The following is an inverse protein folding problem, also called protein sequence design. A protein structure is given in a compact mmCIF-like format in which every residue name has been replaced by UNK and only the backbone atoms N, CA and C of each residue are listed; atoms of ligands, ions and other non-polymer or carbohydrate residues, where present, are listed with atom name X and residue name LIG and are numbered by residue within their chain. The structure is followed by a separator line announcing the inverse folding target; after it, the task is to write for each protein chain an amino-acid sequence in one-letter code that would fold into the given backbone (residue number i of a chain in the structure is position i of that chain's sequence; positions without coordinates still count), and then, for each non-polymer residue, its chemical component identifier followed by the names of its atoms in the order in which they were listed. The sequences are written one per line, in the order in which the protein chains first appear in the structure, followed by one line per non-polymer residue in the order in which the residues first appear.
data_IF_989443079390
#
_entry.id   IF_989443079390
#
_cell.length_a   1.000
_cell.length_b   1.000
_cell.length_c   1.000
_cell.angle_alpha   90.00
_cell.angle_beta   90.00
_cell.angle_gamma   90.00
#
_symmetry.space_group_name_H-M   'P 1'
#
loop_
_entity.id
_entity.type
_entity.pdbx_description
1 polymer ?
#
# COMPACT_ATOMS: atom_id res chain seq x y z
N UNK A 1 7.99 14.98 -23.55
CA UNK A 1 8.16 14.16 -22.75
C UNK A 1 7.21 13.17 -22.34
N UNK A 2 7.90 12.21 -21.83
CA UNK A 2 7.24 10.49 -21.66
C UNK A 2 6.32 10.21 -20.96
N UNK A 3 5.49 9.97 -21.52
CA UNK A 3 3.95 10.08 -20.75
C UNK A 3 4.69 8.65 -19.87
N UNK A 4 3.30 8.62 -18.48
CA UNK A 4 4.31 8.35 -17.51
C UNK A 4 2.81 7.48 -17.35
N UNK A 5 2.76 6.04 -17.80
CA UNK A 5 1.46 4.99 -18.45
C UNK A 5 1.97 4.10 -17.18
N UNK A 6 0.97 3.06 -17.16
CA UNK A 6 0.86 1.79 -16.42
C UNK A 6 -0.06 0.69 -17.31
N UNK A 7 0.60 -0.22 -17.25
CA UNK A 7 0.15 -1.69 -18.49
C UNK A 7 -0.59 -2.39 -18.03
N UNK A 8 -2.09 -2.50 -17.69
CA UNK A 8 -2.78 -3.97 -17.15
C UNK A 8 -2.75 -5.05 -18.12
N UNK A 9 -2.59 -6.06 -17.56
CA UNK A 9 -2.61 -7.41 -18.72
C UNK A 9 -3.95 -7.87 -18.78
N UNK A 10 -4.51 -8.08 -20.07
CA UNK A 10 -5.54 -8.43 -20.35
C UNK A 10 -5.52 -9.98 -20.17
N UNK A 11 -6.72 -10.18 -19.21
CA UNK A 11 -7.03 -11.80 -18.79
C UNK A 11 -6.87 -12.78 -20.21
N UNK A 12 -7.68 -12.09 -21.09
CA UNK A 12 -7.88 -13.18 -22.47
C UNK A 12 -7.08 -13.26 -23.45
N UNK A 13 -6.17 -11.93 -22.78
CA UNK A 13 -4.66 -12.14 -24.32
C UNK A 13 -3.06 -11.80 -23.57
N UNK A 14 -2.62 -12.48 -23.80
CA UNK A 14 -0.81 -12.20 -23.05
C UNK A 14 -0.10 -11.28 -23.09
N UNK A 15 -0.53 -10.82 -24.64
CA UNK A 15 0.10 -9.91 -25.67
C UNK A 15 0.06 -8.68 -25.22
N UNK A 16 -1.38 -8.29 -25.14
CA UNK A 16 -2.55 -7.22 -25.20
C UNK A 16 -2.29 -6.48 -23.47
N UNK A 17 -2.51 -5.37 -23.16
CA UNK A 17 -2.53 -4.30 -22.30
C UNK A 17 -3.65 -3.52 -22.37
N UNK A 18 -4.23 -3.18 -21.12
CA UNK A 18 -4.81 -1.73 -21.32
C UNK A 18 -3.98 -0.93 -20.52
N UNK A 19 -3.52 0.18 -21.52
CA UNK A 19 -2.42 1.19 -21.19
C UNK A 19 -3.45 2.79 -20.42
N UNK A 20 -3.07 2.46 -18.95
CA UNK A 20 -3.73 3.97 -18.29
C UNK A 20 -3.09 4.83 -18.31
N UNK A 21 -2.96 6.33 -18.43
CA UNK A 21 -1.84 7.48 -18.41
C UNK A 21 -2.18 8.10 -16.60
N UNK A 22 -1.20 7.84 -15.87
CA UNK A 22 -1.14 7.92 -14.71
C UNK A 22 -1.09 9.50 -14.29
N UNK A 23 -0.59 10.91 -15.07
CA UNK A 23 -1.11 11.62 -14.63
C UNK A 23 -2.82 12.07 -14.89
N UNK A 24 -3.74 11.47 -15.66
CA UNK A 24 -4.81 11.69 -16.30
C UNK A 24 -5.90 10.25 -15.69
N UNK A 25 -6.06 9.91 -14.48
CA UNK A 25 -6.43 8.63 -13.86
C UNK A 25 -8.06 8.66 -13.89
N UNK A 26 -8.64 7.67 -14.46
CA UNK A 26 -10.32 7.26 -14.64
C UNK A 26 -10.95 7.70 -13.63
N UNK A 27 -12.13 7.53 -12.97
CA UNK A 27 -12.72 7.36 -11.82
C UNK A 27 -12.23 5.86 -11.29
N UNK A 28 -11.67 6.05 -9.89
CA UNK A 28 -11.77 4.83 -8.86
C UNK A 28 -12.56 3.36 -9.03
N UNK A 29 -14.12 3.66 -9.03
CA UNK A 29 -14.97 3.00 -9.71
C UNK A 29 -14.83 1.80 -11.09
N UNK A 30 -14.34 2.93 -12.07
CA UNK A 30 -13.91 2.39 -13.18
C UNK A 30 -12.60 1.31 -13.37
N UNK A 31 -11.54 2.19 -12.75
CA UNK A 31 -10.56 1.39 -12.56
C UNK A 31 -10.34 0.06 -11.63
N UNK A 32 -10.87 0.30 -11.03
CA UNK A 32 -11.29 -0.98 -10.12
C UNK A 32 -12.23 -2.47 -11.05
N UNK A 33 -12.96 -2.03 -11.26
CA UNK A 33 -14.13 -2.96 -12.47
C UNK A 33 -12.69 -3.64 -13.52
N UNK A 34 -11.96 -2.40 -13.84
CA UNK A 34 -10.96 -3.45 -14.82
C UNK A 34 -9.92 -4.32 -14.33
N UNK A 35 -9.57 -3.35 -13.22
CA UNK A 35 -8.59 -4.46 -12.64
C UNK A 35 -8.96 -5.84 -12.12
N UNK A 36 -10.22 -5.85 -11.16
CA UNK A 36 -11.11 -7.00 -11.30
C UNK A 36 -11.11 -8.15 -11.96
N UNK A 37 -12.07 -7.62 -13.62
CA UNK A 37 -12.12 -7.95 -14.40
C UNK A 37 -10.63 -8.85 -15.14
N UNK A 38 -10.03 -8.11 -14.95
CA UNK A 38 -8.69 -8.96 -16.29
C UNK A 38 -7.83 -9.58 -14.61
N UNK A 39 -8.05 -9.65 -13.71
CA UNK A 39 -7.74 -9.78 -12.75
C UNK A 39 -6.24 -10.07 -12.83
N UNK A 40 -6.00 -8.76 -12.27
CA UNK A 40 -4.70 -7.70 -12.47
C UNK A 40 -3.85 -8.41 -11.14
N UNK A 41 -2.51 -8.02 -11.51
CA UNK A 41 -1.71 -8.59 -10.37
C UNK A 41 -1.25 -7.33 -9.23
N UNK A 42 -0.96 -7.61 -7.98
CA UNK A 42 -1.47 -6.93 -6.80
C UNK A 42 0.00 -5.80 -7.40
N UNK A 43 0.80 -5.83 -8.12
CA UNK A 43 1.58 -4.58 -8.26
C UNK A 43 1.13 -3.77 -9.06
N UNK A 44 0.24 -3.97 -9.79
CA UNK A 44 -0.68 -2.62 -10.61
C UNK A 44 -1.31 -2.26 -9.77
N UNK A 45 -1.63 -2.65 -9.02
CA UNK A 45 -3.33 -2.47 -7.43
C UNK A 45 -2.45 -1.56 -7.06
N UNK A 46 -1.10 -1.73 -6.53
CA UNK A 46 0.02 -0.93 -5.49
C UNK A 46 0.04 0.14 -6.14
N UNK A 47 0.58 0.32 -7.57
CA UNK A 47 1.24 1.76 -8.61
C UNK A 47 0.03 2.31 -8.83
N UNK A 48 -0.96 2.39 -9.07
CA UNK A 48 -2.21 2.89 -9.42
C UNK A 48 -2.69 3.50 -8.02
N UNK A 49 -2.91 2.91 -7.01
CA UNK A 49 -3.07 3.59 -5.37
C UNK A 49 -1.93 4.76 -5.31
N UNK A 50 -0.83 4.16 -5.26
CA UNK A 50 0.49 5.81 -5.37
C UNK A 50 0.07 6.53 -6.18
N UNK A 51 -0.06 6.39 -7.43
CA UNK A 51 -0.76 7.77 -8.11
C UNK A 51 -2.49 8.70 -8.25
N UNK A 52 -3.34 7.37 -7.63
CA UNK A 52 -4.36 8.52 -6.65
C UNK A 52 -4.21 9.26 -5.75
N UNK A 53 -2.98 8.57 -4.94
CA UNK A 53 -2.18 9.11 -3.97
C UNK A 53 -1.91 10.37 -4.08
N UNK A 54 -0.81 10.41 -5.38
CA UNK A 54 0.05 11.87 -6.00
C UNK A 54 -1.06 12.81 -6.64
N UNK A 55 -2.25 12.41 -6.43
CA UNK A 55 -3.36 13.78 -7.29
C UNK A 55 -4.12 14.16 -5.66
N UNK A 56 -3.72 13.62 -4.67
CA UNK A 56 -4.50 14.23 -3.19
C UNK A 56 -6.14 13.41 -3.18
N UNK A 57 -5.99 12.19 -4.02
CA UNK A 57 -7.23 11.35 -3.96
C UNK A 57 -7.08 10.17 -2.85
N UNK A 58 -7.09 10.80 -1.80
CA UNK A 58 -6.74 9.63 -0.41
C UNK A 58 -7.82 8.47 -0.10
N UNK A 59 -8.64 8.75 -0.53
CA UNK A 59 -10.22 7.96 -0.53
C UNK A 59 -9.66 6.46 -1.48
N UNK A 60 -9.52 7.36 -2.77
CA UNK A 60 -9.31 6.11 -3.84
C UNK A 60 -8.34 5.33 -3.45
N UNK A 61 -6.82 6.22 -3.41
CA UNK A 61 -5.65 5.28 -2.80
C UNK A 61 -6.17 4.38 -1.33
N UNK A 62 -7.15 4.22 -0.34
CA UNK A 62 -7.28 3.62 1.01
C UNK A 62 -8.14 2.16 0.20
N UNK A 63 -9.03 2.62 -0.81
CA UNK A 63 -10.06 1.64 -1.35
C UNK A 63 -9.43 0.49 -2.14
N UNK A 64 -8.63 1.13 -3.24
CA UNK A 64 -7.15 0.33 -3.56
C UNK A 64 -6.91 -0.44 -2.95
N UNK A 65 -5.65 -0.24 -1.95
CA UNK A 65 -5.41 -0.77 -1.14
C UNK A 65 -6.18 -1.86 -0.41
N UNK A 66 -6.88 -1.40 0.09
CA UNK A 66 -8.08 -2.34 0.99
C UNK A 66 -9.02 -3.41 0.45
N UNK A 67 -9.15 -3.34 -1.29
CA UNK A 67 -9.51 -4.59 -2.15
C UNK A 67 -8.86 -5.30 -3.14
N UNK A 68 -7.19 -4.59 -2.78
CA UNK A 68 -6.02 -5.43 -3.29
C UNK A 68 -5.44 -6.52 -2.28
N UNK A 69 -6.29 -6.51 -1.38
CA UNK A 69 -5.78 -7.54 -0.24
C UNK A 69 -7.25 -9.14 -0.59
N UNK A 70 -7.93 -8.77 -1.23
CA UNK A 70 -8.90 -9.74 -1.51
C UNK A 70 -8.74 -10.20 -2.94
N UNK A 71 -9.11 -8.94 -3.92
CA UNK A 71 -8.99 -9.30 -5.29
C UNK A 71 -7.72 -9.29 -6.56
N UNK A 72 -6.86 -8.73 -5.58
CA UNK A 72 -5.47 -8.92 -6.47
C UNK A 72 -5.20 -10.38 -6.98
N UNK A 73 -4.62 -10.61 -7.53
CA UNK A 73 -3.81 -11.67 -8.56
C UNK A 73 -2.78 -11.75 -7.70
N UNK A 74 -2.34 -12.95 -7.34
CA UNK A 74 -1.11 -12.93 -6.77
C UNK A 74 0.10 -14.51 -7.29
N UNK A 75 -0.73 -14.63 -8.76
CA UNK A 75 -0.01 -15.62 -9.57
C UNK A 75 1.06 -14.98 -10.17
N UNK A 76 1.93 -14.32 -9.60
CA UNK A 76 3.32 -14.37 -10.12
C UNK A 76 4.88 -14.19 -8.90
N UNK A 77 5.76 -14.15 -9.43
CA UNK A 77 7.07 -14.52 -8.43
C UNK A 77 7.25 -13.32 -7.37
N UNK A 78 7.24 -13.53 -6.10
CA UNK A 78 7.56 -12.30 -5.31
C UNK A 78 6.63 -11.32 -4.92
N UNK A 79 5.46 -12.11 -5.58
CA UNK A 79 4.10 -11.43 -4.89
C UNK A 79 3.73 -11.18 -3.34
N UNK A 80 4.45 -12.11 -2.60
CA UNK A 80 4.64 -11.95 -1.19
C UNK A 80 5.13 -10.41 -0.35
N UNK A 81 6.38 -9.81 -1.69
CA UNK A 81 6.53 -9.30 -1.01
C UNK A 81 5.90 -7.74 -1.30
N UNK A 82 5.31 -7.59 -2.59
CA UNK A 82 3.98 -6.73 -2.71
C UNK A 82 3.05 -7.22 -1.81
N UNK A 83 2.62 -7.89 -1.37
CA UNK A 83 1.58 -7.94 -0.29
C UNK A 83 2.32 -7.33 0.56
N UNK A 84 3.03 -7.48 1.56
CA UNK A 84 4.06 -6.81 2.62
C UNK A 84 4.16 -5.49 2.17
N UNK A 85 4.23 -4.87 0.87
CA UNK A 85 4.52 -3.36 0.38
C UNK A 85 3.30 -2.80 0.80
N UNK A 86 2.21 -3.54 0.22
CA UNK A 86 0.76 -2.79 0.10
C UNK A 86 0.41 -2.42 1.48
N UNK A 87 0.61 -3.55 2.44
CA UNK A 87 0.03 -3.16 3.72
C UNK A 87 1.24 -2.14 4.25
N UNK A 88 2.09 -2.60 4.16
CA UNK A 88 3.42 -1.28 4.84
C UNK A 88 2.98 -0.11 4.34
N UNK A 89 2.18 -0.03 2.77
CA UNK A 89 2.11 1.65 2.84
C UNK A 89 0.83 2.26 2.97
N UNK A 90 -0.32 1.13 3.34
CA UNK A 90 -1.62 1.68 3.44
C UNK A 90 -0.59 1.97 5.14
N UNK A 91 -0.15 1.38 6.69
CA UNK A 91 -0.14 1.41 7.32
C UNK A 91 0.67 2.63 7.72
N UNK A 92 1.45 3.13 6.92
CA UNK A 92 2.08 4.11 6.95
C UNK A 92 1.17 5.50 6.52
N UNK A 93 0.31 5.55 5.59
CA UNK A 93 -0.68 6.48 5.01
C UNK A 93 -1.67 6.67 6.67
N UNK A 94 -1.85 5.95 7.48
CA UNK A 94 -2.81 5.73 8.75
C UNK A 94 -1.65 6.36 9.90
N UNK A 95 -0.30 6.11 9.70
CA UNK A 95 0.13 7.10 11.07
C UNK A 95 0.27 8.13 10.31
N UNK A 96 0.61 8.60 8.90
CA UNK A 96 0.88 9.98 8.70
C UNK A 96 -0.63 10.50 8.84
N UNK A 97 -1.71 10.46 8.56
CA UNK A 97 -2.60 10.76 8.87
C UNK A 97 -3.22 10.98 10.92
N UNK A 98 -2.85 9.82 11.10
CA UNK A 98 -3.11 9.89 12.67
C UNK A 98 -2.06 11.21 13.28
N UNK A 99 -1.17 11.35 12.54
CA UNK A 99 0.26 12.39 13.27
C UNK A 99 -0.22 13.69 12.76
N UNK A 100 -1.22 13.77 12.03
CA UNK A 100 -1.47 15.39 11.77
C UNK A 100 -3.15 15.65 12.15
N UNK A 101 -4.02 14.43 12.95
CA UNK A 101 -5.40 14.36 13.51
C UNK A 101 -4.90 14.96 15.27
N UNK A 102 -5.93 15.73 15.40
CA UNK A 102 -6.30 16.35 16.95
C UNK A 102 -7.09 15.73 17.56
N UNK A 103 -8.34 14.93 16.67
CA UNK A 103 -8.91 14.72 17.57
C UNK A 103 -8.16 13.08 18.47
N UNK A 104 -8.69 13.02 19.69
CA UNK A 104 -7.66 11.81 20.30
C UNK A 104 -8.36 10.29 19.93
N UNK A 105 -9.75 10.17 19.86
CA UNK A 105 -9.74 8.85 19.57
C UNK A 105 -9.50 8.79 18.02
N UNK A 106 -10.26 9.88 16.92
CA UNK A 106 -9.68 9.70 15.59
C UNK A 106 -8.19 9.07 15.56
N UNK A 107 -7.67 9.60 16.30
CA UNK A 107 -6.25 9.33 16.35
C UNK A 107 -5.73 7.62 16.39
N UNK A 108 -6.18 7.38 17.96
CA UNK A 108 -5.86 6.31 18.36
C UNK A 108 -6.55 5.04 17.39
N UNK A 109 -7.50 5.42 16.77
CA UNK A 109 -7.95 4.50 15.79
C UNK A 109 -7.16 4.28 14.36
N UNK A 110 -6.95 5.25 14.23
CA UNK A 110 -5.60 5.23 12.60
C UNK A 110 -4.68 4.79 12.96
N UNK A 111 -3.91 4.95 14.49
CA UNK A 111 -3.04 4.04 15.66
C UNK A 111 -2.95 2.78 15.11
N UNK A 112 -4.17 2.22 15.66
CA UNK A 112 -5.26 1.07 15.67
C UNK A 112 -5.14 0.43 14.11
N UNK A 113 -5.49 0.71 13.50
CA UNK A 113 -5.19 0.50 12.05
C UNK A 113 -4.32 -0.03 11.49
N UNK A 114 -3.07 1.08 11.63
CA UNK A 114 -1.66 0.86 11.40
C UNK A 114 -1.51 -0.43 11.89
N UNK A 115 -1.30 -0.78 13.50
CA UNK A 115 -0.98 -1.82 14.04
C UNK A 115 -0.91 -3.15 13.48
N UNK A 116 -2.73 -3.01 13.40
CA UNK A 116 -3.17 -4.48 12.54
C UNK A 116 -2.22 -4.42 10.85
N UNK A 117 -2.25 -3.86 10.24
CA UNK A 117 -1.56 -3.70 8.64
C UNK A 117 -0.23 -4.70 9.26
N UNK A 118 0.76 -3.55 10.21
CA UNK A 118 2.31 -3.73 10.11
C UNK A 118 2.35 -5.24 10.71
N UNK A 119 1.27 -5.21 11.85
CA UNK A 119 1.04 -7.34 12.22
C UNK A 119 1.09 -7.68 11.56
N UNK A 120 0.37 -8.04 10.67
CA UNK A 120 -0.07 -8.28 9.14
C UNK A 120 1.17 -8.80 8.28
N UNK A 121 1.93 -7.76 7.81
CA UNK A 121 2.82 -7.33 7.42
C UNK A 121 4.58 -8.20 7.54
N UNK A 122 4.41 -8.16 9.37
CA UNK A 122 5.40 -8.89 9.84
C UNK A 122 5.35 -10.03 9.91
N UNK A 123 4.33 -11.31 9.53
CA UNK A 123 4.30 -12.35 9.22
C UNK A 123 4.04 -12.89 7.21
N UNK A 124 4.75 -11.59 6.66
CA UNK A 124 5.29 -12.24 5.62
C UNK A 124 6.42 -12.20 4.91
N UNK A 125 6.89 -10.54 5.04
CA UNK A 125 8.15 -10.87 5.28
C UNK A 125 9.23 -9.80 6.38
N UNK A 126 9.23 -10.54 7.29
CA UNK A 126 9.91 -9.79 8.29
C UNK A 126 10.90 -8.84 8.57
N UNK A 127 12.34 -9.40 7.73
CA UNK A 127 13.26 -8.44 7.62
C UNK A 127 13.84 -7.76 6.30
N UNK A 128 12.55 -7.49 5.17
CA UNK A 128 12.62 -6.46 4.70
C UNK A 128 13.23 -4.72 5.35
N UNK A 129 14.63 -4.36 4.59
CA UNK A 129 14.65 -3.60 5.15
C UNK A 129 13.96 -2.26 5.24
N UNK A 130 13.13 -1.87 4.29
CA UNK A 130 11.94 -0.81 4.26
C UNK A 130 10.72 -1.05 5.30
N UNK A 131 10.66 -2.18 5.11
CA UNK A 131 9.27 -3.02 6.42
C UNK A 131 9.89 -2.47 7.57
N UNK A 132 11.22 -2.68 7.91
CA UNK A 132 11.46 -2.81 9.36
C UNK A 132 11.87 -1.18 9.53
N UNK A 133 12.25 -0.32 8.12
CA UNK A 133 12.31 1.22 8.83
C UNK A 133 10.47 1.71 9.02
N UNK A 134 10.23 1.31 8.39
CA UNK A 134 8.69 1.88 8.76
C UNK A 134 7.82 1.32 10.02
N UNK A 135 8.14 0.32 10.35
CA UNK A 135 7.71 -0.23 11.40
C UNK A 135 8.81 0.14 12.52
N UNK A 136 9.39 0.74 12.21
CA UNK A 136 10.67 1.56 13.33
C UNK A 136 10.54 2.71 13.68
N UNK A 137 9.53 3.75 12.62
CA UNK A 137 9.45 5.05 12.72
C UNK A 137 7.57 5.01 13.54
N UNK A 138 7.09 3.79 13.06
CA UNK A 138 5.73 3.32 13.68
C UNK A 138 5.59 3.72 14.98
N UNK A 139 6.81 2.66 15.30
CA UNK A 139 7.08 2.82 17.01
C UNK A 139 7.50 4.06 17.54
N UNK A 140 8.14 4.73 16.95
CA UNK A 140 8.74 5.95 17.61
C UNK A 140 7.34 7.32 17.51
N UNK A 141 6.46 6.70 16.76
CA UNK A 141 5.03 7.51 16.96
C UNK A 141 4.35 7.57 18.45
N UNK A 142 4.66 6.53 19.31
CA UNK A 142 4.08 6.25 20.69
C UNK A 142 5.47 6.54 21.54
N UNK A 143 5.28 7.09 22.50
CA UNK A 143 6.33 7.69 23.37
C UNK A 143 6.98 6.64 24.48
N UNK A 144 6.73 5.77 24.53
CA UNK A 144 6.75 4.55 24.96
C UNK A 144 7.34 3.32 24.51
N UNK A 145 7.71 3.52 22.95
CA UNK A 145 8.07 2.50 21.97
C UNK A 145 9.37 2.60 21.54
N UNK A 146 10.12 3.78 22.46
CA UNK A 146 11.49 3.83 22.21
C UNK A 146 12.51 2.84 21.69
N UNK A 147 12.24 1.63 22.96
CA UNK A 147 13.24 0.63 23.13
C UNK A 147 12.78 -0.56 21.76
N UNK A 148 11.52 -0.86 21.30
CA UNK A 148 11.02 -1.38 20.45
C UNK A 148 11.50 -0.56 19.05
N UNK A 149 11.78 0.84 18.41
CA UNK A 149 11.77 1.29 17.58
C UNK A 149 13.60 0.99 17.58
N UNK A 150 14.20 0.94 18.42
CA UNK A 150 15.50 0.59 18.46
C UNK A 150 16.05 -0.70 17.93
N UNK A 151 15.10 -1.39 18.53
CA UNK A 151 15.79 -2.76 18.33
C UNK A 151 14.92 -3.08 16.36
N UNK A 152 14.06 -2.72 15.82
CA UNK A 152 14.02 -2.51 14.66
C UNK A 152 15.11 -1.99 13.40
N UNK A 153 15.49 -1.23 14.08
CA UNK A 153 16.85 -0.22 13.30
C UNK A 153 17.61 -1.18 13.10
N UNK A 154 18.24 -1.89 14.65
CA UNK A 154 19.25 -2.35 14.53
C UNK A 154 19.37 -3.52 13.31
N UNK A 155 18.54 -4.41 13.23
CA UNK A 155 18.29 -5.39 12.44
C UNK A 155 18.33 -4.95 10.42
N UNK A 156 18.38 -3.30 10.56
CA UNK A 156 18.46 -3.01 9.09
C UNK A 156 20.04 -2.29 8.82
N UNK A 157 20.74 -2.08 10.10
CA UNK A 157 21.76 -1.79 10.02
C UNK A 157 22.91 -3.16 9.91
#
# INVERSE_FOLDING_TARGET
MSRHTIEIPLKESADEVIELDLDELPDCREVLQILQSETAPLNVWIQLALAYYKQNCDHDFVQLLEMSRTDASLSYQDYERDQMRALDTLAAFYVSKANREKNRDKKRELFAQATVLYTNADKIVMYEPNHLVGRAHFCLSEPDKMEQADAQFTFVL
#
